data_IF_068988652489
#
_entry.id   IF_068988652489
#
_cell.length_a   1.000
_cell.length_b   1.000
_cell.length_c   1.000
_cell.angle_alpha   90.00
_cell.angle_beta   90.00
_cell.angle_gamma   90.00
#
_symmetry.space_group_name_H-M   'P 1'
#
loop_
_entity.id
_entity.type
_entity.pdbx_description
1 polymer ?
#
# COMPACT_ATOMS: atom_id res chain seq x y z
N UNK A 1 0.50 -17.80 -4.22
CA UNK A 1 -0.38 -16.73 -4.14
C UNK A 1 -0.50 -16.48 -5.99
N UNK A 2 -1.49 -16.22 -6.91
CA UNK A 2 -1.48 -15.89 -8.25
C UNK A 2 -1.48 -14.40 -7.65
N UNK A 3 -1.50 -14.02 -9.26
CA UNK A 3 -1.61 -12.58 -9.59
C UNK A 3 -2.91 -11.97 -9.29
N UNK A 4 -3.90 -12.81 -9.18
CA UNK A 4 -5.17 -12.20 -9.25
C UNK A 4 -5.22 -12.32 -8.12
N UNK A 5 -4.97 -12.81 -7.11
CA UNK A 5 -5.12 -12.82 -5.38
C UNK A 5 -4.14 -11.89 -4.90
N UNK A 6 -3.13 -11.46 -5.56
CA UNK A 6 -2.09 -10.88 -4.74
C UNK A 6 -2.97 -9.61 -5.00
N UNK A 7 -3.46 -8.94 -6.09
CA UNK A 7 -4.06 -7.53 -6.25
C UNK A 7 -5.67 -7.96 -5.45
N UNK A 8 -6.15 -8.66 -5.79
CA UNK A 8 -7.73 -8.27 -4.57
C UNK A 8 -6.91 -8.27 -3.15
N UNK A 9 -5.84 -8.86 -2.83
CA UNK A 9 -5.58 -8.60 -1.37
C UNK A 9 -5.25 -6.80 -0.82
N UNK A 10 -4.28 -6.39 -2.43
CA UNK A 10 -3.63 -5.12 -2.27
C UNK A 10 -4.86 -4.36 -2.23
N UNK A 11 -5.90 -4.20 -3.23
CA UNK A 11 -6.65 -3.43 -2.95
C UNK A 11 -8.16 -3.63 -1.75
N UNK A 12 -7.60 -4.58 -1.38
CA UNK A 12 -8.44 -5.07 0.00
C UNK A 12 -7.73 -4.46 1.37
N UNK A 13 -6.51 -4.80 1.45
CA UNK A 13 -5.77 -3.73 2.35
C UNK A 13 -5.69 -2.24 2.04
N UNK A 14 -5.31 -1.57 1.23
CA UNK A 14 -5.31 -0.15 0.86
C UNK A 14 -7.28 -0.01 1.04
N UNK A 15 -7.87 -0.24 0.99
CA UNK A 15 -9.55 0.24 1.16
C UNK A 15 -9.55 0.01 2.76
N UNK A 16 -9.20 -1.02 3.66
CA UNK A 16 -9.04 -0.61 4.66
C UNK A 16 -8.39 -0.13 5.50
N UNK A 17 -6.97 0.46 4.61
CA UNK A 17 -5.92 1.65 5.42
C UNK A 17 -6.63 2.99 5.51
N UNK A 18 -7.57 3.55 4.11
CA UNK A 18 -8.41 4.59 3.66
C UNK A 18 -9.10 4.62 4.98
N UNK A 19 -10.20 3.52 5.03
CA UNK A 19 -11.24 3.66 6.41
C UNK A 19 -10.51 3.60 7.55
N UNK A 20 -9.27 3.33 8.10
CA UNK A 20 -8.78 3.76 9.36
C UNK A 20 -7.74 5.16 9.14
N UNK A 21 -7.26 5.36 8.49
CA UNK A 21 -6.62 6.56 8.71
C UNK A 21 -8.01 8.10 7.81
N UNK A 22 -8.58 7.57 7.85
CA UNK A 22 -9.95 8.88 7.60
C UNK A 22 -10.23 9.44 8.72
N UNK A 23 -10.04 9.60 9.91
CA UNK A 23 -9.99 10.69 10.87
C UNK A 23 -8.94 11.18 11.35
N UNK A 24 -7.71 10.67 10.39
CA UNK A 24 -6.46 10.94 10.63
C UNK A 24 -5.89 12.13 9.92
N UNK A 25 -7.36 12.73 9.12
CA UNK A 25 -7.23 14.31 8.64
C UNK A 25 -6.07 14.67 6.87
N UNK A 26 -5.04 13.08 6.81
CA UNK A 26 -4.47 13.32 5.65
C UNK A 26 -4.72 12.88 4.29
N UNK A 27 -5.76 14.48 3.58
CA UNK A 27 -6.19 14.60 2.61
C UNK A 27 -5.30 13.59 1.38
N UNK A 28 -4.19 14.03 1.11
CA UNK A 28 -2.84 13.75 0.57
C UNK A 28 -3.03 12.68 0.00
N UNK A 29 -3.00 11.78 1.93
CA UNK A 29 -2.66 10.25 1.61
C UNK A 29 -3.89 9.57 1.39
N UNK A 30 -4.77 9.52 1.79
CA UNK A 30 -6.13 9.21 1.22
C UNK A 30 -6.19 9.32 -0.02
N UNK A 31 -6.26 10.51 -0.76
CA UNK A 31 -6.55 10.50 -2.43
C UNK A 31 -5.41 9.24 -2.79
N UNK A 32 -4.00 9.70 -2.72
CA UNK A 32 -3.13 8.49 -2.99
C UNK A 32 -3.70 7.12 -3.31
N UNK A 33 -4.35 6.68 -1.90
CA UNK A 33 -4.38 5.67 -1.51
C UNK A 33 -5.52 5.15 -1.93
N UNK A 34 -6.88 6.29 -2.14
CA UNK A 34 -7.79 5.80 -3.97
C UNK A 34 -7.48 5.83 -4.94
N UNK A 35 -6.28 6.76 -5.64
CA UNK A 35 -6.12 6.58 -7.15
C UNK A 35 -5.43 5.45 -7.17
N UNK A 36 -4.55 4.38 -5.71
CA UNK A 36 -3.82 3.55 -6.27
C UNK A 36 -4.82 2.65 -5.74
N UNK A 37 -5.76 2.60 -5.32
CA UNK A 37 -6.91 1.00 -5.58
C UNK A 37 -7.30 1.10 -7.03
N UNK A 38 -7.95 2.15 -7.14
CA UNK A 38 -8.44 2.25 -8.44
C UNK A 38 -7.35 2.07 -9.68
N UNK A 39 -6.64 2.11 -9.67
CA UNK A 39 -5.35 1.61 -10.79
C UNK A 39 -5.12 -0.20 -10.37
N UNK A 40 -5.32 -0.15 -9.67
CA UNK A 40 -4.94 -2.16 -9.34
C UNK A 40 -6.49 -2.78 -9.95
N UNK A 41 -7.51 -1.98 -9.29
CA UNK A 41 -8.82 -2.72 -9.75
C UNK A 41 -9.19 -2.64 -11.23
N UNK A 42 -9.10 -1.57 -12.09
CA UNK A 42 -8.66 -1.39 -13.45
C UNK A 42 -7.87 -2.00 -14.02
N UNK A 43 -6.77 -2.92 -13.46
CA UNK A 43 -5.73 -3.52 -13.98
C UNK A 43 -4.59 -2.14 -14.96
N UNK A 44 -4.82 -0.79 -14.43
CA UNK A 44 -3.80 -0.12 -15.67
C UNK A 44 -2.39 -0.31 -15.15
N UNK A 45 -2.20 -0.81 -13.69
CA UNK A 45 -0.72 -1.16 -13.13
C UNK A 45 -0.31 -2.01 -12.57
N UNK A 46 0.63 -2.46 -12.83
CA UNK A 46 0.80 -3.59 -11.49
C UNK A 46 1.62 -3.64 -10.27
N UNK A 47 0.71 -5.00 -9.19
CA UNK A 47 0.86 -4.19 -8.02
C UNK A 47 2.04 -4.47 -7.03
N UNK A 48 3.15 -4.37 -8.16
CA UNK A 48 4.33 -4.97 -7.79
C UNK A 48 5.22 -3.12 -8.31
N UNK A 49 4.10 -2.58 -8.93
CA UNK A 49 4.99 -0.63 -9.11
C UNK A 49 3.82 0.14 -7.80
N UNK A 50 2.67 -0.31 -7.60
CA UNK A 50 2.02 0.80 -6.68
C UNK A 50 2.14 -0.05 -5.31
N UNK A 51 2.18 -0.71 -5.08
CA UNK A 51 2.61 -1.20 -3.58
C UNK A 51 4.03 -0.81 -2.65
N UNK A 52 4.93 -0.41 -3.16
CA UNK A 52 6.19 0.14 -2.72
C UNK A 52 5.82 2.32 -2.75
N UNK A 53 5.49 2.16 -3.59
CA UNK A 53 4.69 3.83 -3.51
C UNK A 53 3.84 3.65 -2.78
N UNK A 54 2.63 3.65 -2.76
CA UNK A 54 2.25 3.24 -1.43
C UNK A 54 2.55 3.46 -0.12
N UNK A 55 3.43 2.26 0.12
CA UNK A 55 4.04 1.76 1.82
C UNK A 55 5.00 2.76 1.93
N UNK A 56 5.96 3.17 0.94
CA UNK A 56 6.17 4.91 0.91
C UNK A 56 5.67 5.50 1.65
N UNK A 57 4.37 6.43 0.40
CA UNK A 57 3.22 7.33 1.07
C UNK A 57 3.20 7.36 2.35
N UNK A 58 2.25 6.05 3.15
CA UNK A 58 2.16 5.70 3.91
C UNK A 58 3.31 5.94 5.24
N UNK A 59 4.52 5.45 5.28
CA UNK A 59 5.87 5.54 5.81
C UNK A 59 6.36 6.97 6.36
N UNK A 60 6.03 7.86 5.22
CA UNK A 60 6.51 9.24 5.19
C UNK A 60 5.47 10.19 6.32
N UNK A 61 4.17 9.57 5.91
CA UNK A 61 2.52 10.24 6.63
C UNK A 61 2.85 10.18 8.42
N UNK A 62 3.33 8.75 8.45
CA UNK A 62 3.63 8.34 9.85
C UNK A 62 4.36 9.14 10.80
N UNK A 63 5.53 9.17 9.93
CA UNK A 63 7.32 10.21 10.07
C UNK A 63 6.54 11.86 9.87
N UNK A 64 5.29 12.19 10.15
CA UNK A 64 5.30 13.14 10.31
C UNK A 64 4.53 13.62 11.94
N UNK A 65 5.04 14.83 12.44
CA UNK A 65 5.18 14.86 13.91
C UNK A 65 3.49 15.17 14.23
N UNK A 66 2.28 15.21 13.37
CA UNK A 66 0.88 16.01 12.99
C UNK A 66 0.76 14.41 13.19
N UNK A 67 0.44 13.68 12.94
CA UNK A 67 -0.13 12.52 12.20
C UNK A 67 -0.27 11.55 13.46
N UNK A 68 -1.34 11.48 14.21
CA UNK A 68 -1.43 10.27 15.21
C UNK A 68 -1.97 9.00 14.56
N UNK A 69 -1.23 8.20 13.82
CA UNK A 69 -1.81 6.69 13.61
C UNK A 69 -2.10 5.65 14.68
N UNK A 70 -3.24 5.27 14.21
CA UNK A 70 -3.85 4.11 15.51
C UNK A 70 -2.91 2.96 14.85
N UNK A 71 -3.13 1.95 16.13
CA UNK A 71 -1.91 0.46 15.87
C UNK A 71 -2.92 0.01 15.06
N UNK A 72 -4.01 0.05 14.52
CA UNK A 72 -4.93 -0.77 13.35
C UNK A 72 -4.36 -0.43 11.97
N UNK A 73 -4.04 1.02 11.90
CA UNK A 73 -3.42 1.10 10.65
C UNK A 73 -1.84 1.12 10.76
N UNK A 74 -1.29 0.74 11.83
CA UNK A 74 -0.08 0.47 11.90
C UNK A 74 0.34 -1.43 11.36
N UNK A 75 -0.75 -2.02 11.62
CA UNK A 75 -0.82 -3.65 11.37
C UNK A 75 -1.53 -3.31 10.14
N UNK A 76 -2.16 -2.68 9.60
CA UNK A 76 -2.54 -2.93 8.21
C UNK A 76 -1.56 -2.35 7.51
N UNK A 77 -0.86 -1.56 7.57
CA UNK A 77 0.93 -1.45 7.13
C UNK A 77 1.88 -2.15 7.15
N UNK A 78 1.53 -3.29 7.47
CA UNK A 78 2.93 -3.93 8.11
C UNK A 78 2.56 -5.13 7.13
N UNK A 79 0.99 -5.44 7.25
CA UNK A 79 0.43 -6.47 6.13
C UNK A 79 0.67 -5.77 4.88
N UNK A 80 0.48 -4.91 4.31
CA UNK A 80 0.97 -4.50 2.93
C UNK A 80 2.29 -4.29 2.56
N UNK A 81 3.09 -3.86 3.44
CA UNK A 81 4.28 -3.46 3.53
C UNK A 81 4.96 -5.55 2.92
N UNK A 82 4.94 -6.22 3.86
CA UNK A 82 5.11 -7.80 3.39
C UNK A 82 4.10 -8.14 2.13
N UNK A 83 3.27 -7.76 1.54
CA UNK A 83 2.39 -8.07 0.51
C UNK A 83 3.10 -7.45 -0.67
N UNK A 84 3.76 -6.47 -0.51
CA UNK A 84 4.93 -5.47 -1.44
C UNK A 84 6.18 -6.17 -1.25
N UNK A 85 6.74 -6.65 -0.55
CA UNK A 85 8.21 -7.02 -0.83
C UNK A 85 7.91 -8.49 -1.23
N UNK A 86 6.67 -9.73 -1.20
CA UNK A 86 6.81 -10.73 -2.28
C UNK A 86 6.43 -10.85 -3.62
N UNK A 87 6.21 -9.16 -3.24
CA UNK A 87 5.72 -8.73 -5.34
C UNK A 87 6.97 -8.41 -5.86
N UNK A 88 8.73 -8.34 -5.03
CA UNK A 88 9.59 -7.27 -5.73
C UNK A 88 10.42 -8.75 -6.12
N UNK A 89 10.14 -10.15 -5.64
CA UNK A 89 10.94 -10.70 -5.45
C UNK A 89 10.64 -11.68 -7.12
N UNK A 90 9.67 -11.47 -7.53
CA UNK A 90 9.40 -12.02 -8.93
C UNK A 90 9.34 -11.40 -10.31
N UNK A 91 10.07 -10.17 -9.86
CA UNK A 91 10.58 -8.89 -10.93
C UNK A 91 11.97 -9.67 -10.64
N UNK A 92 12.93 -10.05 -11.42
CA UNK A 92 14.20 -10.71 -11.32
C UNK A 92 15.29 -9.18 -10.94
N UNK A 93 15.77 -9.70 -9.77
CA UNK A 93 16.71 -8.82 -9.19
C UNK A 93 17.92 -9.04 -10.00
N UNK A 94 18.10 -8.07 -11.09
CA UNK A 94 19.88 -8.61 -11.64
C UNK A 94 20.78 -8.52 -11.06
N UNK A 95 20.83 -7.71 -9.72
CA UNK A 95 22.06 -6.97 -8.63
C UNK A 95 22.19 -7.95 -8.19
N UNK A 96 21.84 -9.72 -8.25
CA UNK A 96 22.68 -10.58 -7.25
C UNK A 96 23.59 -11.79 -7.97
N UNK A 97 24.33 -11.76 -8.59
CA UNK A 97 25.46 -12.90 -9.02
C UNK A 97 26.55 -12.05 -8.98
#
# INVERSE_FOLDING_TARGET
MNKKEQRTQAITLITQLIGTMKSEESATLLTLLAESSDKLAENKEAVQYILPRVCNAIASEMLTDNTSVSDEAIQLYFKLKQLSSRSAYKVGNPGFL
#
